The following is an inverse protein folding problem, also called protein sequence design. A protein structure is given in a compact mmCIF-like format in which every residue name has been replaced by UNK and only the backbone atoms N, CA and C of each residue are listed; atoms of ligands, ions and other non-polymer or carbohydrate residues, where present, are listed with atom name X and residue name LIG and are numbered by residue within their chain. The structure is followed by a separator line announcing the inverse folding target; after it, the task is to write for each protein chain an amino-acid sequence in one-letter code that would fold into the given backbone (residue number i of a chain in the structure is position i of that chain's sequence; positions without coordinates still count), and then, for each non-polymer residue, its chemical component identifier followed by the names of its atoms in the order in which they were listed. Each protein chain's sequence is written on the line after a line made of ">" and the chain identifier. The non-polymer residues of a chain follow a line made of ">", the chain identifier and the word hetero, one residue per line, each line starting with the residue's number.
data_IF_888504509694
#
_entry.id   IF_888504509694
#
_cell.length_a   1.000
_cell.length_b   1.000
_cell.length_c   1.000
_cell.angle_alpha   90.00
_cell.angle_beta   90.00
_cell.angle_gamma   90.00
#
_symmetry.space_group_name_H-M   'P 1'
#
loop_
_entity.id
_entity.type
_entity.pdbx_description
1 polymer ?
#
# COMPACT_ATOMS: atom_id res chain seq x y z
N UNK A 1 0.49 -23.58 -41.07
CA UNK A 1 0.91 -21.84 -40.93
C UNK A 1 1.64 -21.90 -39.53
N UNK A 2 2.21 -20.77 -39.39
CA UNK A 2 3.14 -20.72 -37.64
C UNK A 2 1.74 -20.29 -36.83
N UNK A 3 1.36 -20.55 -35.51
CA UNK A 3 0.56 -19.70 -34.37
C UNK A 3 0.67 -19.11 -34.95
N UNK A 4 2.10 -17.54 -35.05
CA UNK A 4 1.58 -16.40 -35.16
C UNK A 4 0.61 -15.88 -36.62
N UNK A 5 0.94 -16.78 -37.47
CA UNK A 5 0.20 -16.42 -38.91
C UNK A 5 -1.35 -16.48 -38.98
N UNK A 6 -1.68 -18.17 -37.84
CA UNK A 6 -2.72 -18.02 -37.42
C UNK A 6 -3.79 -17.15 -36.62
N UNK A 7 -3.24 -16.88 -35.22
CA UNK A 7 -3.55 -15.99 -35.05
C UNK A 7 -3.66 -14.20 -35.91
N UNK A 8 -3.05 -13.90 -36.09
CA UNK A 8 -3.24 -12.81 -37.11
C UNK A 8 -4.42 -12.78 -37.71
N UNK A 9 -4.60 -14.13 -39.09
CA UNK A 9 -6.10 -14.16 -39.64
C UNK A 9 -7.18 -14.29 -38.58
N UNK A 10 -7.33 -14.46 -37.20
CA UNK A 10 -8.00 -14.48 -36.23
C UNK A 10 -8.17 -13.06 -35.90
N UNK A 11 -7.31 -12.51 -35.58
CA UNK A 11 -7.21 -11.08 -34.84
C UNK A 11 -8.10 -9.96 -36.15
N UNK A 12 -7.71 -9.86 -37.78
CA UNK A 12 -8.21 -9.37 -38.93
C UNK A 12 -9.91 -9.51 -38.33
N UNK A 13 -10.64 -10.61 -38.50
CA UNK A 13 -12.05 -10.64 -38.13
C UNK A 13 -12.48 -10.91 -37.06
N UNK A 14 -11.56 -9.99 -35.52
CA UNK A 14 -12.24 -10.10 -34.27
C UNK A 14 -12.72 -8.71 -34.04
N UNK A 15 -13.64 -8.37 -33.76
CA UNK A 15 -13.93 -7.23 -33.49
C UNK A 15 -14.83 -7.16 -31.76
N UNK A 16 -14.28 -6.03 -31.21
CA UNK A 16 -14.96 -5.89 -29.89
C UNK A 16 -14.87 -4.68 -29.37
N UNK A 17 -16.41 -4.43 -29.12
CA UNK A 17 -17.36 -3.01 -29.27
C UNK A 17 -18.03 -3.28 -28.01
N UNK A 18 -18.11 -2.47 -27.01
CA UNK A 18 -19.05 -2.10 -25.75
C UNK A 18 -20.58 -1.81 -26.33
N UNK A 19 -21.67 -2.70 -25.57
CA UNK A 19 -22.93 -2.51 -26.18
C UNK A 19 -23.52 -0.84 -26.30
N UNK A 20 -22.57 0.12 -25.69
CA UNK A 20 -23.09 1.47 -25.35
C UNK A 20 -21.74 2.28 -24.24
N UNK A 21 -21.65 3.12 -24.32
CA UNK A 21 -20.89 4.10 -23.80
C UNK A 21 -20.75 4.25 -22.65
N UNK A 22 -21.75 3.84 -21.53
CA UNK A 22 -21.77 4.08 -20.17
C UNK A 22 -21.56 2.51 -19.67
N UNK A 23 -21.78 1.56 -21.01
CA UNK A 23 -21.71 -0.30 -20.39
C UNK A 23 -20.58 -0.95 -20.05
N UNK A 24 -20.64 -1.51 -19.01
CA UNK A 24 -19.54 -2.30 -18.63
C UNK A 24 -19.72 -3.75 -19.57
N UNK A 25 -20.45 -4.41 -19.93
CA UNK A 25 -20.45 -5.16 -21.34
C UNK A 25 -19.97 -5.01 -22.42
N UNK A 26 -19.38 -5.64 -22.83
CA UNK A 26 -18.58 -5.42 -24.09
C UNK A 26 -19.22 -7.24 -25.35
N UNK A 27 -19.39 -6.18 -26.50
CA UNK A 27 -19.69 -7.73 -27.64
C UNK A 27 -18.22 -7.65 -27.95
N UNK A 28 -18.51 -8.99 -28.35
CA UNK A 28 -17.12 -9.90 -29.11
C UNK A 28 -18.04 -10.52 -30.37
N UNK A 29 -17.43 -10.08 -30.93
CA UNK A 29 -17.73 -10.72 -32.74
C UNK A 29 -16.31 -11.23 -33.93
N UNK A 30 -16.56 -12.30 -34.15
CA UNK A 30 -15.73 -13.43 -34.82
C UNK A 30 -16.09 -13.47 -35.80
N UNK A 31 -15.68 -13.42 -37.31
CA UNK A 31 -16.14 -13.75 -38.64
C UNK A 31 -14.77 -14.51 -38.81
N UNK A 32 -15.60 -15.63 -39.59
CA UNK A 32 -14.99 -16.84 -39.91
C UNK A 32 -15.91 -18.12 -40.85
N UNK A 33 -15.24 -18.52 -42.23
CA UNK A 33 -15.97 -19.37 -42.58
C UNK A 33 -16.31 -20.44 -41.75
N UNK A 34 -15.58 -21.57 -41.17
CA UNK A 34 -16.79 -21.98 -40.02
C UNK A 34 -16.96 -21.68 -38.68
N UNK A 35 -18.52 -21.79 -38.51
CA UNK A 35 -19.08 -21.41 -37.31
C UNK A 35 -17.89 -22.52 -35.81
N UNK A 36 -18.04 -23.17 -36.01
CA UNK A 36 -17.71 -24.11 -34.64
C UNK A 36 -16.09 -23.91 -35.06
N UNK A 37 -15.33 -22.98 -35.52
CA UNK A 37 -14.00 -22.32 -35.12
C UNK A 37 -13.77 -20.75 -34.55
N UNK A 38 -14.94 -20.35 -35.19
CA UNK A 38 -15.35 -19.09 -34.42
C UNK A 38 -15.93 -18.95 -32.99
N UNK A 39 -16.85 -19.72 -32.71
CA UNK A 39 -17.45 -20.35 -31.15
C UNK A 39 -16.05 -20.76 -30.40
N UNK A 40 -14.97 -22.18 -30.97
CA UNK A 40 -13.88 -22.65 -30.31
C UNK A 40 -12.81 -21.05 -29.92
N UNK A 41 -12.55 -20.55 -30.87
CA UNK A 41 -11.42 -19.56 -30.47
C UNK A 41 -12.51 -17.82 -29.88
N UNK A 42 -13.78 -17.97 -29.78
CA UNK A 42 -13.83 -16.97 -28.90
C UNK A 42 -14.33 -17.66 -27.18
N UNK A 43 -14.75 -18.72 -27.13
CA UNK A 43 -14.56 -19.22 -25.94
C UNK A 43 -12.91 -19.59 -25.44
N UNK A 44 -12.09 -20.22 -26.18
CA UNK A 44 -10.84 -20.00 -25.39
C UNK A 44 -10.15 -18.68 -25.42
N UNK A 45 -10.86 -17.41 -25.96
CA UNK A 45 -10.50 -16.16 -26.04
C UNK A 45 -11.01 -15.67 -24.36
N UNK A 46 -12.68 -15.96 -24.23
CA UNK A 46 -12.84 -15.47 -22.69
C UNK A 46 -12.20 -16.43 -21.88
N UNK A 47 -11.74 -17.28 -22.04
CA UNK A 47 -10.70 -17.94 -21.19
C UNK A 47 -9.54 -17.53 -20.66
N UNK A 48 -8.81 -17.37 -21.37
CA UNK A 48 -7.97 -17.10 -21.91
C UNK A 48 -7.48 -15.16 -21.01
N UNK A 49 -8.77 -14.75 -21.20
CA UNK A 49 -9.41 -13.11 -20.63
C UNK A 49 -9.08 -12.83 -18.76
N UNK A 50 -10.07 -14.07 -18.70
CA UNK A 50 -9.94 -14.05 -17.58
C UNK A 50 -9.23 -14.88 -16.63
N UNK A 51 -8.10 -15.66 -16.90
CA UNK A 51 -7.49 -16.36 -16.30
C UNK A 51 -6.40 -15.12 -16.24
N UNK A 52 -6.32 -14.67 -17.36
CA UNK A 52 -4.92 -13.22 -17.41
C UNK A 52 -5.82 -12.04 -16.03
N UNK A 53 -6.80 -11.69 -16.69
CA UNK A 53 -7.24 -10.92 -15.58
C UNK A 53 -7.27 -11.17 -14.20
N UNK A 54 -7.32 -12.95 -13.50
CA UNK A 54 -7.01 -13.41 -12.43
C UNK A 54 -5.92 -13.12 -11.99
N UNK A 55 -4.37 -13.59 -13.02
CA UNK A 55 -3.35 -13.61 -12.67
C UNK A 55 -2.78 -12.30 -12.06
N UNK A 56 -3.46 -11.21 -12.94
CA UNK A 56 -3.09 -9.52 -12.59
C UNK A 56 -3.64 -9.48 -11.30
N UNK A 57 -4.48 -9.73 -10.98
CA UNK A 57 -5.37 -8.91 -9.35
C UNK A 57 -4.76 -10.15 -8.62
N UNK A 58 -4.21 -11.16 -8.36
CA UNK A 58 -3.47 -11.99 -7.79
C UNK A 58 -2.43 -11.53 -7.29
N UNK A 59 -1.68 -11.49 -8.62
CA UNK A 59 -0.50 -10.29 -7.91
C UNK A 59 0.09 -9.54 -7.24
N UNK A 60 -1.18 -8.38 -7.39
CA UNK A 60 -1.28 -7.31 -6.45
C UNK A 60 -2.08 -8.15 -5.24
N UNK A 61 -2.70 -8.58 -5.00
CA UNK A 61 -3.04 -9.32 -3.86
C UNK A 61 -1.88 -9.86 -2.94
N UNK A 62 -1.21 -10.96 -3.57
CA UNK A 62 -0.26 -11.74 -3.00
C UNK A 62 1.37 -10.74 -2.60
N UNK A 63 1.54 -9.62 -3.36
CA UNK A 63 2.32 -8.56 -2.63
C UNK A 63 1.96 -8.41 -1.62
N UNK A 64 0.69 -7.70 -1.66
CA UNK A 64 0.11 -7.05 -0.59
C UNK A 64 -0.01 -7.70 0.82
N UNK A 65 -0.33 -9.50 0.36
CA UNK A 65 -0.40 -9.91 1.70
C UNK A 65 1.48 -10.52 2.14
N UNK A 66 1.91 -10.65 1.03
CA UNK A 66 3.43 -10.91 1.58
C UNK A 66 3.64 -10.12 2.79
N UNK A 67 3.71 -8.75 2.05
CA UNK A 67 3.92 -7.36 2.91
C UNK A 67 3.73 -7.26 4.31
N UNK A 68 2.02 -7.68 4.45
CA UNK A 68 1.37 -7.82 5.48
C UNK A 68 1.68 -8.51 6.80
N UNK A 69 2.10 -10.01 6.41
CA UNK A 69 2.42 -11.08 7.16
C UNK A 69 4.11 -10.19 7.65
N UNK A 70 5.01 -9.68 7.08
CA UNK A 70 6.16 -9.27 7.39
C UNK A 70 5.91 -8.50 8.27
N UNK A 71 4.77 -7.11 8.19
CA UNK A 71 4.63 -6.25 8.66
C UNK A 71 3.78 -7.01 10.28
N UNK A 72 2.99 -7.45 10.23
CA UNK A 72 2.71 -8.00 11.49
C UNK A 72 3.55 -8.52 12.39
N UNK A 73 4.63 -9.21 11.50
CA UNK A 73 5.87 -9.69 12.64
C UNK A 73 6.39 -8.46 13.17
N UNK A 74 7.12 -7.52 12.77
CA UNK A 74 7.60 -6.35 13.09
C UNK A 74 6.43 -5.29 14.66
N UNK A 75 5.55 -5.46 13.72
CA UNK A 75 4.23 -4.67 14.82
C UNK A 75 4.23 -6.09 16.34
N UNK A 76 3.88 -6.96 16.13
CA UNK A 76 3.92 -7.67 17.29
C UNK A 76 5.33 -7.89 18.09
N UNK A 77 6.60 -7.37 17.97
CA UNK A 77 7.46 -7.48 18.11
C UNK A 77 8.01 -5.77 18.67
N UNK A 78 7.31 -5.06 18.13
CA UNK A 78 7.04 -3.73 18.41
C UNK A 78 6.06 -3.62 20.40
N UNK A 79 5.22 -4.35 19.77
CA UNK A 79 4.02 -3.93 20.73
C UNK A 79 4.37 -4.71 22.11
N UNK A 80 5.48 -6.08 22.00
CA UNK A 80 5.47 -6.53 23.19
C UNK A 80 6.66 -6.01 23.76
N UNK A 81 7.87 -4.97 23.10
CA UNK A 81 8.55 -4.30 23.97
C UNK A 81 7.50 -2.71 24.49
N UNK A 82 7.06 -2.43 23.97
CA UNK A 82 6.23 -0.72 24.75
C UNK A 82 5.73 -1.60 25.68
N UNK A 83 4.83 -2.78 25.82
CA UNK A 83 3.78 -2.90 26.90
C UNK A 83 4.87 -3.16 27.97
N UNK A 84 6.16 -3.97 27.90
CA UNK A 84 7.21 -4.14 28.84
C UNK A 84 7.54 -2.78 29.47
N UNK A 85 8.09 -1.97 28.33
CA UNK A 85 8.56 -0.85 29.19
C UNK A 85 7.08 0.38 29.97
N UNK A 86 5.80 -0.14 29.35
CA UNK A 86 4.62 0.27 30.34
C UNK A 86 4.80 -0.17 31.78
N UNK A 87 4.74 -1.60 31.91
CA UNK A 87 4.25 -1.94 33.10
C UNK A 87 5.79 -2.12 33.55
N UNK A 88 6.71 -1.84 33.73
CA UNK A 88 7.77 -1.31 34.15
C UNK A 88 7.99 0.01 34.45
N UNK A 89 7.55 1.46 33.59
CA UNK A 89 7.02 2.50 34.17
C UNK A 89 6.21 2.49 35.32
N UNK A 90 5.37 2.09 35.19
CA UNK A 90 4.21 1.18 36.49
C UNK A 90 4.92 1.00 37.68
N UNK A 91 5.85 0.06 37.41
CA UNK A 91 6.40 -0.46 39.10
C UNK A 91 7.59 0.55 39.12
N UNK A 92 7.94 1.37 38.63
CA UNK A 92 9.44 2.51 38.86
C UNK A 92 8.38 3.52 39.86
N UNK A 93 7.22 4.13 38.71
CA UNK A 93 6.31 4.86 39.55
C UNK A 93 5.89 4.78 40.97
N UNK A 94 5.96 3.51 41.44
CA UNK A 94 5.47 3.32 43.13
C UNK A 94 3.89 3.55 42.92
N UNK A 95 2.78 3.63 41.50
CA UNK A 95 1.88 4.17 41.92
C UNK A 95 0.91 2.87 42.31
N UNK A 96 0.56 2.87 43.17
CA UNK A 96 -0.27 2.04 44.27
C UNK A 96 -1.55 2.89 44.77
N UNK A 97 -1.20 4.09 45.09
CA UNK A 97 -2.01 4.91 45.31
C UNK A 97 -1.86 6.55 45.00
N UNK A 98 -3.01 6.89 43.88
CA UNK A 98 -2.80 8.16 42.85
C UNK A 98 -3.61 9.02 43.44
N UNK A 99 -3.40 10.25 43.65
CA UNK A 99 -4.74 10.85 43.85
C UNK A 99 -5.08 11.53 42.38
N UNK A 100 -6.43 12.09 42.25
CA UNK A 100 -6.92 12.29 40.56
C UNK A 100 -5.96 12.92 39.82
N UNK A 101 -5.29 13.68 40.11
CA UNK A 101 -4.29 14.50 39.08
C UNK A 101 -3.87 13.92 38.44
N UNK A 102 -2.76 12.89 39.48
CA UNK A 102 -1.73 12.20 38.75
C UNK A 102 -2.39 10.75 37.67
N UNK A 103 -3.36 10.30 38.35
CA UNK A 103 -4.33 9.70 37.31
C UNK A 103 -5.12 9.79 36.02
N UNK A 104 -5.38 11.35 35.89
CA UNK A 104 -5.07 11.64 34.47
C UNK A 104 -4.09 12.33 33.66
N UNK A 105 -2.98 12.47 34.86
CA UNK A 105 -1.56 12.52 33.69
C UNK A 105 -1.22 11.00 33.63
N UNK A 106 -1.67 10.31 33.71
CA UNK A 106 -1.13 8.74 33.84
C UNK A 106 -2.14 8.14 32.19
N UNK A 107 -3.37 8.58 32.71
CA UNK A 107 -4.29 8.32 31.31
C UNK A 107 -4.14 9.24 30.23
N UNK A 108 -3.60 10.16 30.04
CA UNK A 108 -3.38 11.17 29.23
C UNK A 108 -1.77 10.56 28.54
N UNK A 109 -1.04 10.23 29.81
CA UNK A 109 0.94 10.04 29.14
C UNK A 109 0.52 8.26 28.13
N UNK A 110 -0.81 7.36 28.65
CA UNK A 110 -1.34 6.00 28.06
C UNK A 110 -1.56 6.53 26.79
N UNK A 111 -1.98 7.16 26.31
CA UNK A 111 -3.25 7.97 25.06
C UNK A 111 -1.78 8.40 24.26
N UNK A 112 -0.53 9.32 24.49
CA UNK A 112 0.34 9.54 24.11
C UNK A 112 1.02 8.17 23.58
N UNK A 113 1.61 7.36 24.51
CA UNK A 113 2.20 6.35 23.96
C UNK A 113 1.73 5.28 22.45
N UNK A 114 -0.17 5.14 22.82
CA UNK A 114 -0.57 5.14 21.81
C UNK A 114 -0.74 5.79 20.43
N UNK A 115 -0.62 6.82 20.13
CA UNK A 115 -0.39 7.66 19.77
C UNK A 115 1.32 7.55 18.81
N UNK A 116 2.28 7.60 19.86
CA UNK A 116 2.91 7.23 19.49
C UNK A 116 3.68 5.75 18.73
N UNK A 117 3.28 4.92 19.35
CA UNK A 117 3.25 3.42 18.66
C UNK A 117 2.13 3.35 17.27
N UNK A 118 1.40 4.01 17.17
CA UNK A 118 0.49 3.99 16.18
C UNK A 118 0.96 4.73 14.91
N UNK A 119 1.71 6.26 15.19
CA UNK A 119 2.55 7.15 14.14
C UNK A 119 4.21 6.08 14.23
N UNK A 120 4.49 5.64 14.71
CA UNK A 120 6.00 5.10 14.48
C UNK A 120 5.39 3.50 13.66
N UNK A 121 4.53 3.09 13.40
CA UNK A 121 4.25 1.63 12.91
C UNK A 121 3.65 2.76 11.01
N UNK A 122 2.93 3.70 11.51
CA UNK A 122 3.36 4.44 10.15
C UNK A 122 4.55 4.94 9.08
N UNK A 123 5.62 5.33 10.43
CA UNK A 123 6.36 5.42 9.91
C UNK A 123 7.53 4.62 8.86
N UNK A 124 7.53 3.67 9.57
CA UNK A 124 7.95 1.93 9.34
C UNK A 124 7.42 1.74 7.85
N UNK A 125 6.23 1.95 7.85
CA UNK A 125 5.32 1.77 6.79
C UNK A 125 6.08 2.36 5.53
N UNK A 126 6.01 3.37 5.56
CA UNK A 126 6.11 4.86 4.59
C UNK A 126 8.16 4.66 4.24
N UNK A 127 8.49 4.30 5.37
CA UNK A 127 10.20 3.97 5.12
C UNK A 127 10.27 2.66 4.24
N UNK A 128 9.52 1.96 4.33
CA UNK A 128 9.71 0.80 3.55
C UNK A 128 9.19 0.54 2.15
N UNK A 129 8.26 1.50 2.27
CA UNK A 129 7.93 1.96 0.75
C UNK A 129 8.52 2.52 -0.20
N UNK A 130 9.69 3.24 0.49
CA UNK A 130 10.67 4.48 0.32
C UNK A 130 11.71 3.62 0.07
N UNK A 131 11.93 2.94 0.39
CA UNK A 131 13.29 1.98 0.10
C UNK A 131 12.67 1.03 -0.75
N UNK A 132 11.62 0.42 -1.27
CA UNK A 132 10.98 -0.57 -2.14
C UNK A 132 11.16 0.73 -3.63
N UNK A 133 10.40 1.34 -3.61
CA UNK A 133 10.46 2.81 -4.75
C UNK A 133 11.99 2.72 -5.02
N UNK A 134 12.82 3.00 -4.19
CA UNK A 134 14.16 3.47 -4.29
C UNK A 134 14.82 2.54 -5.12
N UNK A 135 15.01 1.00 -4.72
CA UNK A 135 15.46 -0.15 -5.43
C UNK A 135 15.58 -0.30 -6.74
N UNK A 136 16.08 -0.35 -7.71
CA UNK A 136 16.19 -0.30 -8.94
C UNK A 136 15.56 -1.50 -9.74
N UNK A 137 15.53 -2.40 -8.67
CA UNK A 137 15.58 -3.77 -9.18
C UNK A 137 13.65 -3.57 -8.93
N UNK A 138 13.06 -3.10 -8.40
CA UNK A 138 11.40 -2.31 -8.58
C UNK A 138 11.32 -1.40 -9.26
N UNK A 139 11.60 -1.21 -10.57
CA UNK A 139 11.66 -0.16 -11.57
C UNK A 139 9.80 -0.17 -11.85
N UNK A 140 10.23 -1.72 -12.17
CA UNK A 140 8.86 -1.98 -13.15
C UNK A 140 7.53 -2.85 -12.91
N UNK A 141 7.93 -2.88 -10.98
CA UNK A 141 7.23 -3.60 -10.53
C UNK A 141 6.28 -2.66 -9.60
N UNK A 142 4.92 -3.48 -9.48
CA UNK A 142 3.82 -3.31 -9.03
C UNK A 142 4.19 -2.89 -7.09
N UNK A 143 3.83 -1.31 -7.04
CA UNK A 143 3.78 -1.29 -5.62
C UNK A 143 2.97 -2.01 -4.51
N UNK A 144 2.89 -2.44 -3.58
CA UNK A 144 1.83 -2.66 -2.13
C UNK A 144 1.26 -1.71 -2.32
N UNK A 145 -0.08 -2.03 -2.72
CA UNK A 145 -0.92 -0.87 -2.07
C UNK A 145 -2.15 -1.62 -0.70
N UNK A 146 -2.61 -0.91 -0.70
CA UNK A 146 -3.22 -1.09 1.00
C UNK A 146 -2.95 -1.77 2.37
N UNK A 147 -2.05 -1.38 2.11
CA UNK A 147 -1.17 -2.12 3.65
C UNK A 147 -1.44 -1.02 4.95
N UNK A 148 -2.55 -0.72 5.14
CA UNK A 148 -2.42 0.38 6.49
C UNK A 148 -2.01 1.64 6.35
N UNK A 149 -1.90 2.36 4.75
CA UNK A 149 -1.27 3.68 5.36
C UNK A 149 -2.55 4.43 5.30
N UNK A 150 -2.63 5.92 6.47
CA UNK A 150 -3.50 6.52 6.53
C UNK A 150 -3.71 7.44 5.58
N UNK A 151 -2.52 7.84 5.15
CA UNK A 151 -3.05 8.88 3.93
C UNK A 151 -3.47 8.19 2.74
N UNK A 152 -4.69 8.95 1.92
CA UNK A 152 -5.52 8.48 1.03
C UNK A 152 -4.45 9.39 -0.18
N UNK A 153 -4.01 10.30 -0.22
CA UNK A 153 -3.54 10.17 -1.48
C UNK A 153 -1.86 10.09 -1.97
N UNK A 154 -1.23 9.01 -0.86
CA UNK A 154 -0.03 8.36 -0.95
C UNK A 154 -0.64 7.02 -1.81
N UNK A 155 -2.05 6.38 -1.40
CA UNK A 155 -2.47 5.15 -1.49
C UNK A 155 -3.27 5.77 -3.16
N UNK A 156 -3.83 6.48 -3.41
CA UNK A 156 -4.04 7.06 -4.60
C UNK A 156 -3.12 7.03 -5.79
N UNK A 157 -1.97 7.50 -5.45
CA UNK A 157 -0.65 7.68 -6.30
C UNK A 157 0.19 6.09 -6.49
N UNK A 158 -0.20 5.79 -5.67
CA UNK A 158 0.28 4.27 -5.79
C UNK A 158 -0.66 3.24 -6.52
N UNK A 159 -1.75 3.61 -6.11
CA UNK A 159 -2.80 2.43 -7.35
C UNK A 159 -2.80 3.63 -9.11
N UNK A 160 -3.18 4.63 -9.60
CA UNK A 160 -2.60 5.07 -10.39
C UNK A 160 -1.13 4.66 -11.27
N UNK A 161 -0.04 4.61 -10.14
CA UNK A 161 0.98 4.00 -11.17
C UNK A 161 1.12 2.60 -11.06
N UNK A 162 0.17 1.77 -10.42
CA UNK A 162 -0.09 0.72 -10.77
C UNK A 162 -0.48 -0.03 -11.79
N UNK A 163 -1.61 1.20 -11.74
CA UNK A 163 -2.99 0.68 -13.19
C UNK A 163 -1.79 1.07 -14.20
N UNK A 164 -0.85 2.05 -14.28
CA UNK A 164 -0.34 1.85 -15.41
C UNK A 164 0.88 0.91 -15.99
N UNK A 165 1.67 0.05 -14.61
CA UNK A 165 2.57 -0.97 -14.73
C UNK A 165 1.74 -1.92 -15.27
N UNK A 166 0.71 -2.48 -15.05
CA UNK A 166 -0.11 -3.41 -15.19
C UNK A 166 -0.41 -3.47 -16.61
N UNK A 167 -1.49 -2.18 -17.23
CA UNK A 167 -1.67 -1.76 -18.29
C UNK A 167 0.00 -1.75 -19.45
N UNK A 168 1.08 -1.43 -19.30
CA UNK A 168 2.62 -1.92 -19.74
C UNK A 168 2.54 -3.29 -19.99
N UNK A 169 2.37 -3.90 -19.13
CA UNK A 169 2.49 -5.72 -18.96
C UNK A 169 1.59 -6.03 -19.93
N UNK A 170 0.18 -5.63 -19.85
CA UNK A 170 -0.69 -6.28 -20.50
C UNK A 170 -0.46 -5.86 -22.44
N UNK A 171 -0.06 -4.74 -22.80
CA UNK A 171 0.61 -4.41 -23.66
C UNK A 171 1.60 -4.90 -24.63
N UNK A 172 2.55 -5.13 -23.81
CA UNK A 172 3.83 -5.91 -23.83
C UNK A 172 3.70 -7.38 -24.10
N UNK A 173 2.68 -7.71 -23.81
CA UNK A 173 1.77 -9.51 -24.46
C UNK A 173 1.93 -9.29 -25.88
N UNK A 174 1.88 -8.31 -26.53
CA UNK A 174 0.48 -7.99 -27.99
C UNK A 174 1.40 -7.45 -28.88
N UNK A 175 2.49 -6.57 -27.90
CA UNK A 175 3.34 -5.62 -28.76
C UNK A 175 4.61 -5.51 -28.28
N UNK A 176 5.39 -4.98 -29.03
CA UNK A 176 7.15 -4.75 -28.70
C UNK A 176 7.03 -3.18 -28.36
N UNK A 177 8.13 -3.10 -27.67
CA UNK A 177 8.72 -1.93 -26.74
C UNK A 177 8.57 -1.10 -27.57
N UNK A 178 8.91 -0.94 -28.63
CA UNK A 178 9.11 0.07 -29.74
C UNK A 178 7.35 0.94 -30.40
N UNK A 179 6.80 -0.08 -29.67
CA UNK A 179 4.79 0.86 -29.75
C UNK A 179 4.67 1.96 -29.28
N UNK A 180 4.30 2.84 -29.39
CA UNK A 180 4.25 4.10 -29.38
C UNK A 180 3.33 4.43 -28.22
N UNK A 181 1.93 3.33 -27.95
CA UNK A 181 1.93 3.23 -26.85
C UNK A 181 2.55 2.95 -25.72
N UNK A 182 3.12 2.17 -25.78
CA UNK A 182 4.01 1.67 -24.78
C UNK A 182 4.92 2.63 -24.60
N UNK A 183 5.75 3.39 -24.98
CA UNK A 183 6.82 4.23 -25.21
C UNK A 183 5.79 5.76 -24.12
N UNK A 184 4.58 6.06 -24.30
CA UNK A 184 3.63 6.84 -23.61
C UNK A 184 3.55 6.05 -22.42
N UNK A 185 3.37 5.32 -22.00
CA UNK A 185 3.13 4.56 -20.81
C UNK A 185 4.33 4.39 -20.06
N UNK A 186 5.62 4.13 -20.59
CA UNK A 186 6.71 4.38 -20.42
C UNK A 186 6.86 6.08 -19.10
N UNK A 187 7.33 6.68 -19.73
CA UNK A 187 6.88 8.05 -20.00
C UNK A 187 5.53 8.45 -18.28
N UNK A 188 4.62 8.07 -18.83
CA UNK A 188 3.56 8.27 -17.98
C UNK A 188 3.89 7.29 -16.32
N UNK A 189 4.71 6.34 -16.90
CA UNK A 189 5.13 5.45 -15.37
C UNK A 189 6.05 6.24 -14.42
N UNK A 190 7.33 6.39 -14.84
CA UNK A 190 7.95 7.26 -15.11
C UNK A 190 7.42 8.74 -14.21
N UNK A 191 6.75 9.58 -14.72
CA UNK A 191 6.15 10.47 -14.21
C UNK A 191 5.56 10.33 -12.76
N UNK A 192 4.96 9.27 -12.77
CA UNK A 192 4.03 8.78 -11.81
C UNK A 192 4.43 8.28 -10.46
N UNK A 193 5.99 7.46 -11.00
CA UNK A 193 6.58 6.69 -10.35
C UNK A 193 7.30 8.36 -9.18
N UNK A 194 7.84 9.55 -9.86
CA UNK A 194 8.37 10.63 -9.48
C UNK A 194 7.03 10.82 -8.46
N UNK A 195 5.97 11.20 -8.79
CA UNK A 195 4.91 11.43 -8.03
C UNK A 195 5.01 11.12 -6.70
N UNK A 196 4.67 9.44 -6.82
CA UNK A 196 5.17 8.45 -5.54
C UNK A 196 6.05 8.90 -4.42
N UNK A 197 7.24 9.32 -4.91
CA UNK A 197 8.04 9.24 -4.26
C UNK A 197 8.49 10.38 -3.23
N UNK A 198 8.11 11.82 -4.47
CA UNK A 198 7.67 13.04 -3.95
C UNK A 198 6.60 12.75 -2.36
N UNK A 199 5.82 12.34 -2.89
CA UNK A 199 4.64 12.11 -2.03
C UNK A 199 4.68 11.25 -0.70
N UNK A 200 5.29 10.20 -0.38
CA UNK A 200 6.50 9.13 0.45
C UNK A 200 7.19 10.13 1.24
N UNK A 201 7.91 10.80 0.09
CA UNK A 201 8.82 11.92 1.27
C UNK A 201 7.86 12.78 1.95
N UNK A 202 6.68 13.43 1.41
CA UNK A 202 5.99 14.52 2.32
C UNK A 202 5.18 13.88 3.58
N UNK A 203 4.79 12.63 3.33
CA UNK A 203 4.01 12.04 4.17
C UNK A 203 5.10 11.62 5.44
N UNK A 204 6.32 10.78 5.06
CA UNK A 204 7.18 10.82 6.08
C UNK A 204 7.63 11.80 7.14
N UNK A 205 8.33 12.68 6.10
CA UNK A 205 8.09 14.12 7.03
C UNK A 205 7.14 14.66 7.55
N UNK A 206 6.03 14.40 7.65
CA UNK A 206 4.82 14.87 7.81
C UNK A 206 4.47 14.12 9.75
N UNK A 207 4.56 13.11 9.45
CA UNK A 207 4.79 11.95 10.13
C UNK A 207 5.76 12.28 11.48
N UNK A 208 7.44 12.70 10.91
CA UNK A 208 7.96 12.93 12.13
C UNK A 208 7.73 13.66 12.53
N UNK A 209 7.12 15.65 11.99
CA UNK A 209 6.53 16.39 12.65
C UNK A 209 5.40 15.85 13.85
N UNK A 210 4.48 15.14 13.68
CA UNK A 210 3.28 14.60 14.08
C UNK A 210 4.26 13.98 15.50
N UNK A 211 5.27 12.79 15.43
CA UNK A 211 6.01 12.19 16.03
C UNK A 211 7.31 13.15 16.91
N UNK A 212 7.22 14.42 16.98
CA UNK A 212 7.86 15.46 17.65
C UNK A 212 7.10 15.97 18.48
N UNK A 213 5.91 16.44 17.50
CA UNK A 213 5.00 16.91 18.91
C UNK A 213 4.36 16.43 19.67
N UNK A 214 3.71 14.56 19.60
CA UNK A 214 3.94 13.37 20.44
C UNK A 214 4.67 13.32 22.09
N UNK A 215 5.64 13.27 21.16
CA UNK A 215 7.14 13.02 22.46
C UNK A 215 7.13 14.23 23.18
N UNK A 216 6.62 15.71 22.94
CA UNK A 216 6.37 16.75 23.46
C UNK A 216 5.63 17.24 24.58
N UNK A 217 4.47 15.96 23.85
CA UNK A 217 3.50 15.91 24.57
C UNK A 217 3.13 14.88 25.93
N UNK A 218 3.90 14.22 25.49
CA UNK A 218 4.02 12.97 25.99
C UNK A 218 5.43 13.27 27.85
N UNK A 219 6.36 14.14 27.70
CA UNK A 219 7.26 14.16 28.31
C UNK A 219 6.64 15.41 29.65
N UNK A 220 6.07 16.51 28.72
CA UNK A 220 4.85 17.26 29.98
C UNK A 220 3.70 15.99 31.01
N UNK A 221 3.77 15.13 30.47
CA UNK A 221 2.60 14.43 31.22
C UNK A 221 3.29 13.38 31.79
N UNK A 222 4.37 13.00 31.37
CA UNK A 222 5.52 12.22 32.09
C UNK A 222 6.45 13.43 33.96
N UNK A 223 6.46 14.79 33.14
CA UNK A 223 6.97 15.43 34.39
C UNK A 223 5.99 15.84 35.49
N UNK A 224 4.61 15.96 34.92
CA UNK A 224 3.84 16.18 35.70
C UNK A 224 3.34 15.22 37.19
N UNK A 225 3.50 14.03 36.17
CA UNK A 225 3.69 12.52 37.01
C UNK A 225 4.67 12.59 38.34
N UNK A 226 5.80 13.03 37.80
CA UNK A 226 7.24 12.76 38.94
C UNK A 226 7.16 13.72 39.78
N UNK A 227 6.27 15.25 39.08
CA UNK A 227 6.52 15.64 40.14
C UNK A 227 5.44 15.92 41.37
N UNK A 228 4.63 15.32 41.22
CA UNK A 228 3.45 15.37 42.25
C UNK A 228 3.89 13.73 43.13
N UNK A 229 4.76 12.60 42.45
CA UNK A 229 5.25 12.37 43.56
C UNK A 229 6.56 12.51 44.16
N UNK A 230 7.43 13.62 43.63
CA UNK A 230 8.00 14.16 44.64
C UNK A 230 7.44 15.30 45.96
N UNK A 231 6.59 15.90 45.53
CA UNK A 231 5.82 16.42 46.51
C UNK A 231 5.20 15.76 47.57
N UNK A 232 5.03 14.35 47.24
CA UNK A 232 4.66 13.85 48.47
C UNK A 232 5.70 13.02 49.40
N UNK A 233 6.88 12.69 49.07
CA UNK A 233 8.18 12.86 49.56
C UNK A 233 8.60 13.73 50.38
N UNK A 234 8.26 14.89 49.85
CA UNK A 234 8.81 16.00 50.84
C UNK A 234 7.91 16.51 52.42
N UNK A 235 6.75 15.38 52.07
CA UNK A 235 5.50 15.75 53.35
C UNK A 235 5.77 14.92 54.03
N UNK A 236 6.48 14.07 54.15
CA UNK A 236 6.36 12.74 55.30
C UNK A 236 7.81 13.32 56.01
#
# INVERSE_FOLDING_TARGET
>A
STPTAAAAGYRAGLTVAPISNTSTIATISVQNTHIQRASDFTQELIILYNQDTNTEKNEVAQKSADFIEERISIINHELGTTETELAEFKQRAGLTDISSDAQLALQESSKYEQQYAENATQINLVNYLRDYINNPANNDEIIPANVGLSDMNLTSAIDKYNNLIVERKRLLRTSSESNPAIINLNTGIEAMRHNVKTTVNSVLKGLQITRSNIDRQSRKYESRISNTTTDRKSVV
#
